data_IF_066837470680
#
_entry.id   IF_066837470680
#
_cell.length_a   1.000
_cell.length_b   1.000
_cell.length_c   1.000
_cell.angle_alpha   90.00
_cell.angle_beta   90.00
_cell.angle_gamma   90.00
#
_symmetry.space_group_name_H-M   'P 1'
#
loop_
_entity.id
_entity.type
_entity.pdbx_description
1 polymer ?
#
# COMPACT_ATOMS: atom_id res chain seq x y z
N UNK A 1 -16.99 9.87 16.17
CA UNK A 1 -16.07 9.27 16.76
C UNK A 1 -16.89 8.21 17.56
N UNK A 2 -17.07 7.28 17.31
CA UNK A 2 -17.37 6.00 18.37
C UNK A 2 -16.53 6.19 19.52
N UNK A 3 -16.79 6.61 20.85
CA UNK A 3 -16.09 6.37 21.88
C UNK A 3 -15.85 4.77 22.36
N UNK A 4 -14.52 4.45 21.41
CA UNK A 4 -14.10 2.99 22.46
C UNK A 4 -13.46 3.15 23.90
N UNK A 5 -13.76 4.18 24.28
CA UNK A 5 -13.34 4.04 25.87
C UNK A 5 -14.74 3.95 26.49
N UNK A 6 -15.75 3.32 25.94
CA UNK A 6 -16.75 2.54 26.81
C UNK A 6 -16.63 1.54 26.28
N UNK A 7 -15.74 0.88 27.62
CA UNK A 7 -14.93 -0.48 26.99
C UNK A 7 -15.76 -1.84 26.59
N UNK A 8 -16.95 -1.54 26.29
CA UNK A 8 -17.93 -3.23 25.70
C UNK A 8 -17.02 -3.74 25.02
N UNK A 9 -16.23 -3.35 23.58
CA UNK A 9 -15.45 -3.52 23.09
C UNK A 9 -14.38 -4.93 23.53
N UNK A 10 -13.69 -4.41 24.81
CA UNK A 10 -12.64 -5.51 25.32
C UNK A 10 -13.84 -5.73 26.50
N UNK A 11 -14.56 -5.64 27.25
CA UNK A 11 -15.17 -6.06 27.99
C UNK A 11 -15.71 -7.24 27.69
N UNK A 12 -16.64 -7.63 25.98
CA UNK A 12 -17.11 -8.88 25.24
C UNK A 12 -15.72 -9.42 24.83
N UNK A 13 -14.53 -9.40 24.78
CA UNK A 13 -13.67 -10.49 24.79
C UNK A 13 -12.24 -10.35 25.14
N UNK A 14 -12.28 -9.30 26.56
CA UNK A 14 -10.98 -9.76 27.30
C UNK A 14 -10.69 -11.60 28.20
N UNK A 15 -11.98 -11.78 28.29
CA UNK A 15 -11.85 -12.96 28.87
C UNK A 15 -12.47 -14.36 27.98
N UNK A 16 -12.54 -14.09 26.66
CA UNK A 16 -12.87 -14.53 25.43
C UNK A 16 -12.54 -16.04 25.04
N UNK A 17 -11.72 -17.72 25.32
CA UNK A 17 -10.68 -17.87 24.95
C UNK A 17 -11.16 -19.26 24.50
N UNK A 18 -10.45 -19.67 22.92
CA UNK A 18 -10.05 -18.51 22.05
C UNK A 18 -11.35 -17.50 21.67
N UNK A 19 -11.09 -16.21 21.34
CA UNK A 19 -11.89 -15.30 20.46
C UNK A 19 -11.42 -15.86 18.70
N UNK A 20 -12.32 -16.63 18.40
CA UNK A 20 -12.00 -17.40 16.71
C UNK A 20 -12.51 -15.87 15.59
N UNK A 21 -13.06 -14.69 16.39
CA UNK A 21 -13.75 -13.32 15.25
C UNK A 21 -12.39 -12.87 15.61
N UNK A 22 -11.36 -12.49 16.00
CA UNK A 22 -10.42 -11.38 16.53
C UNK A 22 -9.12 -12.56 15.74
N UNK A 23 -9.28 -13.78 15.99
CA UNK A 23 -8.38 -14.77 15.14
C UNK A 23 -8.39 -14.79 14.23
N UNK A 24 -9.51 -14.57 13.37
CA UNK A 24 -10.25 -14.76 12.05
C UNK A 24 -10.00 -13.22 11.40
N UNK A 25 -10.30 -12.59 11.82
CA UNK A 25 -9.61 -10.97 11.03
C UNK A 25 -8.35 -10.60 11.76
N UNK A 26 -7.37 -11.80 12.08
CA UNK A 26 -5.97 -11.34 12.51
C UNK A 26 -5.08 -12.02 11.68
N UNK A 27 -5.46 -13.36 11.46
CA UNK A 27 -4.94 -14.10 10.08
C UNK A 27 -5.14 -13.94 9.00
N UNK A 28 -6.07 -13.48 8.54
CA UNK A 28 -7.05 -12.77 7.23
C UNK A 28 -5.81 -11.67 7.12
N UNK A 29 -5.30 -10.39 8.09
CA UNK A 29 -4.23 -9.69 7.59
C UNK A 29 -3.24 -9.95 7.96
N UNK A 30 -2.34 -10.62 8.62
CA UNK A 30 -1.07 -11.71 8.63
C UNK A 30 -0.97 -12.73 7.12
N UNK A 31 -1.82 -13.19 6.48
CA UNK A 31 -1.71 -13.42 5.41
C UNK A 31 -1.52 -12.63 4.29
N UNK A 32 -2.41 -11.66 4.21
CA UNK A 32 -2.16 -10.06 3.44
C UNK A 32 -0.62 -10.08 3.48
N UNK A 33 -0.45 -9.13 4.79
CA UNK A 33 0.86 -8.71 5.06
C UNK A 33 1.93 -9.70 4.29
N UNK A 34 1.67 -10.89 4.77
CA UNK A 34 3.20 -11.64 4.35
C UNK A 34 3.56 -12.18 2.91
N UNK A 35 2.24 -12.27 2.24
CA UNK A 35 1.86 -11.20 0.62
C UNK A 35 2.77 -9.85 -0.02
N UNK A 36 1.98 -9.36 1.44
CA UNK A 36 2.46 -7.44 0.51
C UNK A 36 4.28 -7.63 0.74
N UNK A 37 4.64 -8.06 1.98
CA UNK A 37 6.01 -7.94 2.52
C UNK A 37 7.01 -8.78 1.10
N UNK A 38 6.42 -10.02 1.13
CA UNK A 38 7.39 -10.56 0.06
C UNK A 38 7.49 -9.96 -1.52
N UNK A 39 5.83 -9.59 -1.51
CA UNK A 39 5.82 -8.71 -2.90
C UNK A 39 6.54 -7.67 -3.27
N UNK A 40 6.21 -6.64 -2.46
CA UNK A 40 6.88 -5.62 -1.99
C UNK A 40 8.29 -5.26 -1.87
N UNK A 41 9.15 -6.34 -0.90
CA UNK A 41 10.41 -6.09 -1.28
C UNK A 41 10.94 -7.17 -2.66
N UNK A 42 10.22 -7.88 -3.04
CA UNK A 42 10.59 -8.23 -4.88
C UNK A 42 10.47 -7.01 -5.34
N UNK A 43 9.61 -6.04 -5.54
CA UNK A 43 9.63 -4.86 -6.53
C UNK A 43 11.17 -3.86 -5.98
N UNK A 44 10.93 -3.33 -4.97
CA UNK A 44 12.13 -3.15 -4.37
C UNK A 44 13.63 -3.50 -4.53
N UNK A 45 13.78 -4.88 -4.93
CA UNK A 45 15.07 -5.48 -4.94
C UNK A 45 15.29 -5.75 -6.66
N UNK A 46 13.95 -5.78 -7.43
CA UNK A 46 13.92 -5.29 -8.57
C UNK A 46 14.51 -4.10 -9.32
N UNK A 47 13.83 -3.43 -8.22
CA UNK A 47 14.44 -1.95 -9.41
C UNK A 47 15.51 -1.69 -8.37
N UNK A 48 16.18 -1.95 -7.87
CA UNK A 48 17.54 -1.84 -7.49
C UNK A 48 18.36 -2.44 -8.30
N UNK A 49 18.25 -3.98 -8.54
CA UNK A 49 19.22 -4.24 -9.48
C UNK A 49 18.92 -3.92 -10.91
N UNK A 50 17.83 -3.59 -11.39
CA UNK A 50 17.69 -3.79 -12.76
C UNK A 50 17.85 -2.57 -13.45
N UNK A 51 19.19 -1.94 -14.41
CA UNK A 51 19.48 -0.68 -14.50
C UNK A 51 18.58 0.01 -15.52
N UNK A 52 17.86 -0.67 -15.84
CA UNK A 52 16.88 -0.16 -16.89
C UNK A 52 15.77 0.58 -16.05
N UNK A 53 15.52 0.02 -14.74
CA UNK A 53 14.64 0.51 -13.56
C UNK A 53 15.45 1.39 -12.91
N UNK A 54 16.22 2.64 -13.08
CA UNK A 54 16.72 3.73 -12.92
C UNK A 54 15.96 5.41 -13.00
N UNK A 55 14.76 5.23 -13.43
CA UNK A 55 13.88 6.26 -13.76
C UNK A 55 13.10 6.56 -12.51
N UNK A 56 12.43 7.84 -12.84
CA UNK A 56 11.82 8.35 -11.38
C UNK A 56 10.60 7.63 -11.21
N UNK A 57 9.75 7.18 -12.03
CA UNK A 57 8.63 6.32 -11.79
C UNK A 57 8.74 5.23 -11.37
N UNK A 58 10.04 4.43 -11.69
CA UNK A 58 10.21 3.04 -11.10
C UNK A 58 10.98 3.20 -9.97
N UNK A 59 11.70 4.12 -9.20
CA UNK A 59 12.37 4.64 -7.97
C UNK A 59 10.81 5.04 -6.97
N UNK A 60 10.00 6.18 -7.46
CA UNK A 60 8.85 6.29 -6.60
C UNK A 60 7.81 5.17 -6.27
N UNK A 61 7.96 4.07 -6.91
CA UNK A 61 7.24 2.57 -6.98
C UNK A 61 7.82 2.27 -6.33
N UNK A 62 9.16 2.07 -6.18
CA UNK A 62 10.24 0.92 -4.84
C UNK A 62 10.04 1.84 -3.90
N UNK A 63 9.71 3.41 -3.93
CA UNK A 63 9.60 4.16 -2.63
C UNK A 63 8.35 3.88 -1.88
N UNK A 64 7.44 3.94 -2.55
CA UNK A 64 6.02 3.27 -2.46
C UNK A 64 5.83 2.35 -1.89
N UNK A 65 6.73 1.49 -2.74
CA UNK A 65 6.42 -0.40 -2.13
C UNK A 65 7.52 -0.87 -0.69
N UNK A 66 8.32 0.38 -0.35
CA UNK A 66 9.30 0.56 0.98
C UNK A 66 8.02 1.04 2.36
N UNK A 67 7.22 1.97 1.60
CA UNK A 67 6.54 2.51 3.15
C UNK A 67 5.31 1.12 3.00
N UNK A 68 4.58 0.67 1.88
CA UNK A 68 3.78 -0.86 2.23
C UNK A 68 4.93 -2.20 2.83
N UNK A 69 5.67 -2.11 2.64
CA UNK A 69 6.77 -3.18 3.46
C UNK A 69 6.45 -2.66 4.20
N UNK A 70 7.23 -1.74 5.00
CA UNK A 70 7.22 -1.19 6.58
C UNK A 70 5.63 -1.23 6.79
N UNK A 71 5.05 -0.35 6.59
CA UNK A 71 3.35 -0.94 7.18
C UNK A 71 3.21 -2.05 7.44
N UNK A 72 2.98 -3.24 6.70
CA UNK A 72 2.36 -4.53 6.67
C UNK A 72 2.92 -5.75 7.41
N UNK A 73 4.31 -4.97 8.14
CA UNK A 73 4.85 -5.52 9.50
C UNK A 73 4.22 -5.22 10.45
N UNK A 74 3.45 -4.25 10.95
CA UNK A 74 2.38 -3.99 12.34
C UNK A 74 1.60 -4.69 12.28
N UNK A 75 1.01 -5.53 11.14
CA UNK A 75 -0.27 -6.48 11.84
C UNK A 75 0.36 -7.44 12.16
N UNK A 76 1.33 -8.00 12.17
CA UNK A 76 1.92 -9.41 13.54
C UNK A 76 1.85 -9.10 14.45
N UNK A 77 1.16 -7.57 15.23
CA UNK A 77 1.28 -7.38 16.26
C UNK A 77 -0.21 -8.10 16.87
N UNK A 78 -0.89 -7.75 16.03
CA UNK A 78 -2.33 -8.01 16.03
C UNK A 78 -2.49 -9.71 15.88
N UNK A 79 -2.00 -10.28 15.12
CA UNK A 79 -1.58 -11.69 14.87
C UNK A 79 -1.23 -12.01 16.66
N UNK A 80 -0.11 -11.52 16.88
CA UNK A 80 0.33 -11.81 18.30
C UNK A 80 -0.71 -12.08 19.55
N UNK A 81 -1.03 -11.08 19.55
CA UNK A 81 -1.86 -10.76 20.80
C UNK A 81 -3.48 -11.44 20.56
N UNK A 82 -4.03 -11.47 19.40
CA UNK A 82 -5.33 -12.68 18.77
C UNK A 82 -5.05 -14.00 19.27
N UNK A 83 -3.78 -14.27 19.43
CA UNK A 83 -3.73 -15.92 18.96
C UNK A 83 -2.97 -15.91 21.04
N UNK A 84 -2.27 -14.94 21.43
CA UNK A 84 -2.50 -14.76 22.70
C UNK A 84 -3.50 -14.95 23.58
N UNK A 85 -3.64 -14.90 24.92
CA UNK A 85 -4.40 -15.41 26.18
C UNK A 85 -4.57 -14.09 26.67
N UNK A 86 -4.52 -13.14 25.54
CA UNK A 86 -5.08 -11.64 26.49
C UNK A 86 -5.78 -11.17 25.44
N UNK A 87 -5.64 -11.45 24.27
CA UNK A 87 -6.12 -10.72 23.16
C UNK A 87 -6.45 -9.51 22.71
N UNK A 88 -5.89 -8.56 24.05
CA UNK A 88 -5.60 -7.04 24.10
C UNK A 88 -4.32 -6.85 24.65
N UNK A 89 -4.03 -5.50 24.29
CA UNK A 89 -2.16 -4.93 24.70
C UNK A 89 -2.29 -3.84 25.10
N UNK A 90 -1.76 -2.95 26.19
CA UNK A 90 -1.28 -2.04 26.50
C UNK A 90 -1.06 -1.03 25.02
N UNK A 91 -2.54 0.11 25.20
CA UNK A 91 -2.25 0.86 24.35
C UNK A 91 -0.45 1.82 23.74
N UNK A 92 0.45 2.41 25.08
CA UNK A 92 1.12 2.76 24.86
C UNK A 92 2.26 1.47 24.56
N UNK A 93 2.25 0.61 25.08
CA UNK A 93 3.11 -0.49 24.67
C UNK A 93 3.15 -0.76 23.26
N UNK A 94 1.95 -0.96 22.29
CA UNK A 94 1.75 -1.01 20.89
C UNK A 94 1.81 0.24 20.00
N UNK A 95 1.49 1.12 20.94
CA UNK A 95 2.48 2.26 19.95
C UNK A 95 3.86 2.41 19.35
N UNK A 96 4.70 1.79 20.81
CA UNK A 96 5.83 1.81 20.33
C UNK A 96 6.47 0.77 19.95
N UNK A 97 5.55 -0.60 20.07
CA UNK A 97 5.75 -1.36 18.66
C UNK A 97 5.85 -1.42 17.57
N UNK A 98 4.86 -0.67 17.27
CA UNK A 98 4.12 0.09 15.91
C UNK A 98 4.48 1.06 15.58
N UNK A 99 5.29 2.12 16.12
CA UNK A 99 5.79 3.18 15.76
C UNK A 99 6.39 3.56 14.14
N UNK A 100 7.23 2.46 14.03
CA UNK A 100 7.75 2.37 12.63
C UNK A 100 6.72 2.13 11.80
N UNK A 101 5.84 0.91 11.72
CA UNK A 101 5.14 0.62 11.01
C UNK A 101 3.96 1.55 10.62
N UNK A 102 3.23 2.34 11.81
CA UNK A 102 2.81 3.53 11.35
C UNK A 102 3.40 4.67 10.78
N UNK A 103 4.39 4.56 11.07
CA UNK A 103 5.87 5.81 10.00
C UNK A 103 5.37 5.20 8.53
N UNK A 104 5.35 3.71 7.97
CA UNK A 104 5.34 3.44 6.89
C UNK A 104 3.72 3.66 6.38
N UNK A 105 2.94 3.64 6.72
CA UNK A 105 1.70 3.72 6.70
C UNK A 105 1.27 5.46 6.53
N UNK A 106 1.48 6.49 7.19
CA UNK A 106 1.71 7.36 6.75
C UNK A 106 2.22 7.62 5.63
N UNK A 107 4.07 7.38 5.83
CA UNK A 107 4.29 7.70 4.19
C UNK A 107 3.77 6.88 3.03
N UNK A 108 2.91 6.34 3.01
CA UNK A 108 2.36 5.74 1.90
C UNK A 108 1.22 6.75 0.71
N UNK A 109 0.60 7.64 1.66
CA UNK A 109 -0.03 8.67 1.38
C UNK A 109 0.30 9.88 0.19
N UNK A 110 1.87 10.22 0.86
CA UNK A 110 2.34 11.45 0.00
C UNK A 110 2.79 10.41 -0.77
N UNK A 111 3.72 9.34 -0.78
CA UNK A 111 4.41 8.83 -2.07
C UNK A 111 3.36 8.25 -3.06
N UNK A 112 2.40 8.17 -2.65
CA UNK A 112 1.22 7.76 -3.74
C UNK A 112 1.21 9.22 -4.63
N UNK A 113 0.28 10.10 -3.70
CA UNK A 113 0.12 11.46 -4.33
C UNK A 113 1.61 11.81 -4.85
N UNK A 114 2.58 12.21 -4.68
CA UNK A 114 3.97 12.36 -5.43
C UNK A 114 3.72 11.41 -6.68
N UNK A 115 3.88 9.94 -6.72
CA UNK A 115 3.84 8.93 -7.89
C UNK A 115 2.82 9.29 -9.07
N UNK A 116 1.80 10.23 -8.46
CA UNK A 116 0.84 10.76 -9.27
C UNK A 116 1.08 12.07 -10.28
N UNK A 117 1.60 12.48 -9.41
CA UNK A 117 2.56 14.14 -9.60
C UNK A 117 3.56 13.86 -11.06
N UNK A 118 4.20 13.07 -10.32
CA UNK A 118 5.22 12.65 -11.47
C UNK A 118 5.19 11.88 -13.02
N UNK A 119 3.87 11.38 -12.60
CA UNK A 119 3.48 10.57 -13.99
C UNK A 119 2.69 11.76 -14.86
N UNK A 120 2.02 12.78 -13.92
CA UNK A 120 0.64 13.64 -14.76
C UNK A 120 1.82 14.72 -15.36
N UNK A 121 3.41 15.23 -14.98
CA UNK A 121 4.00 15.93 -15.40
C UNK A 121 4.99 15.27 -16.55
N UNK A 122 5.12 14.00 -16.82
CA UNK A 122 6.23 13.63 -17.27
C UNK A 122 5.35 13.34 -18.81
N UNK A 123 3.91 12.94 -18.49
CA UNK A 123 3.04 12.75 -19.86
C UNK A 123 2.52 14.10 -20.10
N UNK A 124 2.26 15.34 -19.40
CA UNK A 124 1.69 16.59 -19.80
C UNK A 124 2.65 17.81 -20.19
N UNK A 125 4.16 17.38 -19.64
CA UNK A 125 5.31 18.55 -19.99
C UNK A 125 6.70 17.41 -19.85
N UNK A 126 6.50 16.78 -20.76
CA UNK A 126 7.83 16.04 -20.99
C UNK A 126 9.11 16.78 -20.75
N UNK A 127 8.76 17.92 -21.53
CA UNK A 127 10.24 18.67 -21.77
C UNK A 127 10.62 18.89 -20.84
N UNK A 128 9.63 19.55 -19.79
CA UNK A 128 10.22 20.19 -18.08
C UNK A 128 10.89 19.17 -17.51
N UNK A 129 9.74 18.09 -17.52
CA UNK A 129 10.33 16.47 -17.20
C UNK A 129 11.41 16.11 -17.16
N UNK A 130 12.22 16.15 -18.53
CA UNK A 130 13.30 15.22 -18.82
C UNK A 130 14.66 16.72 -18.16
N UNK A 131 14.29 17.68 -18.02
CA UNK A 131 15.15 18.84 -17.64
C UNK A 131 15.58 18.82 -15.76
N UNK A 132 14.93 18.01 -15.15
CA UNK A 132 14.87 17.89 -13.86
C UNK A 132 16.20 17.63 -13.58
N UNK A 133 16.88 17.74 -12.44
CA UNK A 133 17.98 17.40 -11.51
C UNK A 133 17.11 15.79 -10.67
N UNK A 134 17.28 15.08 -11.23
CA UNK A 134 16.63 13.68 -11.32
C UNK A 134 17.23 13.24 -9.44
N UNK A 135 18.06 13.49 -9.48
CA UNK A 135 18.71 12.78 -7.57
C UNK A 135 18.19 13.87 -6.95
N UNK A 136 18.11 15.17 -7.19
CA UNK A 136 17.43 16.35 -6.27
C UNK A 136 16.25 16.47 -5.94
N UNK A 137 15.25 16.26 -7.07
CA UNK A 137 14.19 15.74 -6.94
C UNK A 137 13.75 14.28 -6.46
N UNK A 138 13.82 13.58 -6.38
CA UNK A 138 13.57 12.28 -5.91
C UNK A 138 14.07 12.55 -4.44
N UNK A 139 14.94 13.07 -4.14
CA UNK A 139 15.21 13.08 -2.98
C UNK A 139 14.57 14.42 -1.80
N UNK A 140 13.76 14.88 -2.62
CA UNK A 140 12.88 15.96 -1.78
C UNK A 140 11.71 15.23 -1.73
N UNK A 141 11.13 14.51 -2.60
CA UNK A 141 10.13 13.45 -2.77
C UNK A 141 9.97 12.30 -1.30
N UNK A 142 11.14 11.84 -1.14
CA UNK A 142 11.41 10.79 -0.77
C UNK A 142 11.74 11.33 1.16
N UNK A 143 12.04 12.80 0.85
CA UNK A 143 12.25 13.49 2.01
C UNK A 143 10.73 13.87 2.88
N UNK A 144 10.07 14.25 1.85
CA UNK A 144 8.83 14.96 2.43
C UNK A 144 7.73 13.41 2.55
N UNK A 145 7.71 12.25 1.88
CA UNK A 145 7.06 11.39 2.39
C UNK A 145 7.90 10.80 3.53
N UNK A 146 9.03 10.85 4.18
CA UNK A 146 9.35 10.60 5.50
C UNK A 146 8.95 10.94 6.44
N UNK A 147 9.24 12.18 6.46
CA UNK A 147 8.82 13.50 7.05
C UNK A 147 7.71 13.55 7.87
N UNK A 148 6.47 13.57 6.44
CA UNK A 148 5.02 12.75 7.08
C UNK A 148 4.64 11.89 7.61
N UNK A 149 5.49 10.97 7.65
CA UNK A 149 5.17 9.68 7.74
C UNK A 149 6.10 9.60 9.24
N UNK A 150 6.57 10.24 9.64
CA UNK A 150 7.15 10.56 10.91
C UNK A 150 6.51 11.24 11.66
N UNK A 151 5.99 12.72 11.33
CA UNK A 151 5.01 12.96 12.00
C UNK A 151 3.75 12.58 11.92
N UNK A 152 3.11 11.89 11.56
CA UNK A 152 2.22 11.47 11.85
C UNK A 152 2.44 10.28 12.57
N UNK A 153 3.23 9.35 12.89
CA UNK A 153 4.07 8.33 14.15
C UNK A 153 3.87 8.69 15.42
N UNK A 154 4.75 10.11 15.08
CA UNK A 154 4.51 10.92 16.51
C UNK A 154 3.30 11.41 16.92
N UNK A 155 2.50 11.78 16.19
CA UNK A 155 1.14 12.37 16.37
C UNK A 155 0.37 11.26 16.85
N UNK A 156 0.42 9.66 16.43
CA UNK A 156 0.20 8.98 16.65
C UNK A 156 0.27 8.26 18.60
N UNK A 157 1.89 8.33 18.77
CA UNK A 157 2.13 8.01 20.03
C UNK A 157 1.72 9.08 20.88
N UNK A 158 2.02 10.63 20.46
CA UNK A 158 1.29 11.24 21.65
C UNK A 158 -0.26 11.14 22.20
N UNK A 159 -0.99 10.35 21.12
CA UNK A 159 -2.43 9.93 21.08
C UNK A 159 -2.36 9.11 22.55
N UNK A 160 -1.36 7.99 22.03
CA UNK A 160 -1.33 6.86 22.97
C UNK A 160 -0.36 7.55 24.52
N UNK A 161 0.53 8.04 24.67
CA UNK A 161 0.49 8.38 25.55
C UNK A 161 -0.91 9.18 26.59
N UNK A 162 -1.52 9.70 25.75
CA UNK A 162 -2.65 10.87 26.48
C UNK A 162 -3.98 9.94 26.92
N UNK A 163 -4.04 8.64 25.89
CA UNK A 163 -5.14 7.67 26.44
C UNK A 163 -4.08 6.32 27.10
N UNK A 164 -3.36 6.06 27.71
CA UNK A 164 -2.34 5.39 27.90
C UNK A 164 -3.00 4.17 28.80
N UNK A 165 -4.30 4.25 29.75
CA UNK A 165 -4.86 2.96 30.15
C UNK A 165 -5.97 2.11 29.36
N UNK A 166 -5.49 2.57 28.23
CA UNK A 166 -7.06 1.56 26.92
C UNK A 166 -5.97 0.54 26.66
N UNK A 167 -6.92 -0.19 26.30
CA UNK A 167 -6.27 -1.84 26.05
C UNK A 167 -6.84 -1.83 25.09
N UNK A 168 -6.02 -2.50 23.79
CA UNK A 168 -6.09 -2.68 22.50
C UNK A 168 -6.26 -3.29 22.08
N UNK A 169 -6.51 -4.22 20.71
CA UNK A 169 -6.34 -5.40 20.06
C UNK A 169 -4.56 -5.39 19.37
N UNK A 170 -4.03 -4.13 18.89
CA UNK A 170 -3.00 -4.24 18.51
C UNK A 170 -3.10 -4.11 17.04
N UNK A 171 -4.25 -3.84 16.60
CA UNK A 171 -4.95 -3.64 15.35
C UNK A 171 -4.90 -2.20 14.91
N UNK A 172 -4.03 -1.92 13.65
CA UNK A 172 -4.10 -0.60 13.20
C UNK A 172 -5.48 0.41 13.10
N UNK A 173 -6.64 -0.50 13.22
CA UNK A 173 -7.83 0.10 13.51
C UNK A 173 -8.19 0.86 14.83
N UNK A 174 -7.05 0.21 15.80
CA UNK A 174 -7.35 0.64 16.87
C UNK A 174 -6.52 2.41 17.06
N UNK A 175 -5.46 2.93 16.20
CA UNK A 175 -4.76 3.80 16.08
C UNK A 175 -5.71 4.66 15.14
N UNK A 176 -6.72 4.62 14.78
CA UNK A 176 -7.55 5.07 14.17
C UNK A 176 -8.47 6.70 14.83
N UNK A 177 -7.94 6.56 15.83
CA UNK A 177 -7.70 8.21 16.65
C UNK A 177 -7.05 9.08 16.49
N UNK A 178 -6.54 9.25 15.09
CA UNK A 178 -5.74 9.82 14.24
C UNK A 178 -6.23 11.37 14.39
N UNK A 179 -5.09 12.25 14.96
CA UNK A 179 -5.33 13.86 14.94
C UNK A 179 -6.21 14.12 13.86
N UNK A 180 -7.65 15.05 14.33
CA UNK A 180 -8.52 15.09 13.24
C UNK A 180 -7.49 16.24 11.87
N UNK A 181 -6.39 16.66 12.20
CA UNK A 181 -5.28 17.58 10.88
C UNK A 181 -4.94 16.24 10.64
N UNK A 182 -4.35 15.56 11.13
CA UNK A 182 -3.73 14.41 10.09
C UNK A 182 -4.99 13.58 9.37
N UNK A 183 -6.01 13.13 9.85
CA UNK A 183 -7.55 12.60 9.07
C UNK A 183 -7.46 13.47 7.69
N UNK A 184 -7.67 14.62 8.11
CA UNK A 184 -8.36 16.01 7.15
C UNK A 184 -6.97 15.87 5.98
N UNK A 185 -5.64 15.86 6.32
CA UNK A 185 -4.87 16.26 5.13
C UNK A 185 -4.88 14.57 4.54
N UNK A 186 -5.40 13.28 4.98
CA UNK A 186 -4.70 12.06 4.16
C UNK A 186 -6.23 12.70 3.68
N UNK A 187 -7.55 12.42 4.12
CA UNK A 187 -8.71 12.68 3.05
C UNK A 187 -8.55 13.38 2.36
N UNK A 188 -8.07 14.89 1.90
CA UNK A 188 -7.66 15.58 1.11
C UNK A 188 -6.21 15.11 -0.24
N UNK A 189 -5.15 14.22 0.54
CA UNK A 189 -4.53 13.80 -0.23
C UNK A 189 -4.75 12.89 -0.99
N UNK A 190 -5.71 11.97 -0.84
CA UNK A 190 -6.05 10.55 -1.48
C UNK A 190 -7.14 10.92 -2.39
N UNK A 191 -7.88 12.26 -1.79
CA UNK A 191 -9.05 12.78 -2.72
C UNK A 191 -8.47 13.36 -4.10
N UNK A 192 -7.19 14.21 -3.58
CA UNK A 192 -6.29 14.90 -4.88
C UNK A 192 -5.55 13.64 -5.83
N UNK A 193 -5.20 12.60 -5.35
CA UNK A 193 -4.92 11.34 -5.77
C UNK A 193 -5.19 10.47 -6.78
N UNK A 194 -6.45 11.12 -6.01
CA UNK A 194 -8.03 10.08 -7.28
C UNK A 194 -7.75 10.72 -8.56
N UNK A 195 -7.87 11.99 -7.93
CA UNK A 195 -8.07 13.19 -9.01
C UNK A 195 -7.32 12.87 -10.02
N UNK A 196 -5.80 13.22 -9.73
CA UNK A 196 -5.05 13.55 -10.26
C UNK A 196 -4.61 11.76 -11.36
N UNK A 197 -4.72 10.68 -10.52
CA UNK A 197 -5.08 9.64 -11.38
C UNK A 197 -6.46 9.72 -12.64
N UNK A 198 -7.25 10.28 -11.95
CA UNK A 198 -8.27 10.44 -13.18
C UNK A 198 -7.72 11.39 -14.65
N UNK A 199 -7.19 12.00 -14.32
CA UNK A 199 -6.50 12.99 -14.69
C UNK A 199 -5.62 12.39 -16.06
N UNK A 200 -4.97 11.72 -15.31
CA UNK A 200 -3.61 10.98 -16.25
C UNK A 200 -4.40 9.83 -16.86
N UNK A 201 -5.70 8.94 -16.51
CA UNK A 201 -6.11 8.28 -17.41
C UNK A 201 -6.43 9.08 -18.76
N UNK A 202 -7.17 10.17 -18.29
CA UNK A 202 -7.88 10.44 -20.05
C UNK A 202 -6.89 11.09 -20.41
N UNK A 203 -5.83 11.50 -20.07
CA UNK A 203 -4.03 12.39 -20.63
C UNK A 203 -3.84 11.25 -21.55
N UNK A 204 -3.74 10.05 -21.15
CA UNK A 204 -3.40 8.84 -21.90
C UNK A 204 -4.34 8.37 -23.28
N UNK A 205 -5.37 8.50 -22.75
CA UNK A 205 -6.57 7.95 -23.76
C UNK A 205 -6.53 8.90 -24.81
N UNK A 206 -6.01 10.64 -24.91
CA UNK A 206 -6.15 11.59 -25.75
C UNK A 206 -4.91 11.47 -26.31
N UNK A 207 -3.50 11.24 -25.98
CA UNK A 207 -2.87 10.76 -26.92
C UNK A 207 -2.38 9.69 -27.32
N UNK A 208 -3.05 8.47 -26.74
CA UNK A 208 -2.88 7.18 -27.85
C UNK A 208 -4.10 7.30 -28.86
N UNK A 209 -4.92 7.85 -29.17
CA UNK A 209 -5.92 8.90 -29.99
C UNK A 209 -5.24 9.09 -31.85
N UNK A 210 -3.82 9.39 -31.26
CA UNK A 210 -3.10 10.38 -32.16
C UNK A 210 -2.22 10.09 -32.84
N UNK A 211 -1.90 8.93 -32.13
CA UNK A 211 -0.42 8.12 -33.04
C UNK A 211 -0.51 6.58 -33.67
N UNK A 212 -0.11 6.27 -34.95
CA UNK A 212 -0.29 4.99 -35.02
C UNK A 212 0.62 3.84 -35.18
N UNK A 213 0.40 3.00 -34.76
CA UNK A 213 1.57 1.93 -34.55
C UNK A 213 2.63 1.33 -33.65
N UNK A 214 3.36 2.67 -33.01
CA UNK A 214 4.00 2.48 -31.98
C UNK A 214 3.94 2.19 -30.50
N UNK A 215 2.54 2.55 -29.87
CA UNK A 215 2.88 2.77 -29.13
C UNK A 215 1.81 1.38 -28.12
N UNK A 216 2.43 0.15 -28.86
CA UNK A 216 1.68 -0.89 -28.34
C UNK A 216 2.11 -1.40 -27.03
N UNK A 217 3.45 -1.21 -26.58
CA UNK A 217 4.52 -1.04 -25.56
C UNK A 217 3.67 -0.04 -24.43
N UNK A 218 4.17 1.07 -24.88
CA UNK A 218 3.50 1.91 -23.91
C UNK A 218 2.23 1.90 -23.61
N UNK A 219 1.30 1.43 -24.32
CA UNK A 219 -0.15 1.20 -23.21
C UNK A 219 -0.32 0.18 -23.09
N UNK A 220 0.53 -0.99 -23.25
CA UNK A 220 0.81 -2.13 -22.53
C UNK A 220 1.32 -1.78 -20.51
N UNK A 221 2.03 -1.43 -20.76
CA UNK A 221 2.64 -0.74 -19.32
C UNK A 221 1.72 0.47 -18.69
N UNK A 222 0.69 1.69 -19.49
CA UNK A 222 0.13 2.03 -19.03
C UNK A 222 -1.08 1.18 -18.18
N UNK A 223 -1.92 -0.02 -19.55
CA UNK A 223 -2.64 -0.97 -18.40
C UNK A 223 -2.29 -1.55 -17.08
N UNK A 224 -1.12 -1.52 -16.94
CA UNK A 224 -0.23 -2.40 -16.15
C UNK A 224 -0.62 -1.62 -14.73
N UNK A 225 0.07 -0.60 -14.84
CA UNK A 225 -0.18 1.19 -13.93
C UNK A 225 -1.16 1.37 -13.87
N UNK A 226 -2.75 1.36 -14.56
CA UNK A 226 -3.58 1.67 -14.50
C UNK A 226 -4.71 0.57 -13.25
N UNK A 227 -4.18 -0.80 -13.80
CA UNK A 227 -4.92 -1.66 -12.70
C UNK A 227 -3.92 -1.71 -11.18
N UNK A 228 -2.52 -1.28 -11.32
CA UNK A 228 -2.07 -1.14 -9.70
C UNK A 228 -2.85 -0.37 -9.06
N UNK A 229 -2.67 1.41 -9.74
CA UNK A 229 -3.48 1.96 -8.99
C UNK A 229 -5.01 1.94 -8.87
N UNK A 230 -5.91 1.00 -10.00
CA UNK A 230 -6.75 1.29 -9.36
C UNK A 230 -7.59 0.52 -8.03
N UNK A 231 -6.34 -0.86 -7.96
CA UNK A 231 -6.80 -2.06 -6.62
C UNK A 231 -6.28 -1.24 -5.49
N UNK A 232 -4.85 -0.58 -6.18
CA UNK A 232 -4.90 -0.05 -4.84
C UNK A 232 -5.25 1.39 -4.20
N UNK A 233 -5.60 2.60 -4.88
CA UNK A 233 -6.49 3.94 -4.48
C UNK A 233 -7.71 3.39 -4.40
N UNK A 234 -8.09 2.43 -5.14
CA UNK A 234 -9.79 1.99 -4.79
C UNK A 234 -9.89 1.49 -3.73
N UNK A 235 -8.92 0.73 -3.06
CA UNK A 235 -9.05 -0.09 -1.34
C UNK A 235 -8.98 1.19 -0.79
N UNK A 236 -7.62 2.22 -1.05
CA UNK A 236 -8.09 3.18 0.20
C UNK A 236 -9.04 4.30 0.30
N UNK A 237 -9.46 4.00 -0.91
CA UNK A 237 -10.45 5.33 -1.55
C UNK A 237 -11.84 4.33 -0.51
N UNK A 238 -11.93 3.00 -0.93
CA UNK A 238 -13.33 2.97 -0.34
C UNK A 238 -12.98 2.66 1.13
N UNK A 239 -12.19 2.21 1.88
CA UNK A 239 -11.59 2.13 3.51
C UNK A 239 -12.12 3.64 4.02
N UNK A 240 -11.49 5.04 2.86
CA UNK A 240 -11.76 6.24 3.18
C UNK A 240 -13.78 6.32 3.09
N UNK A 241 -14.06 6.23 2.36
CA UNK A 241 -15.38 6.01 2.23
C UNK A 241 -16.67 5.83 2.85
N UNK A 242 -15.98 4.00 3.43
CA UNK A 242 -16.71 3.17 4.57
C UNK A 242 -16.46 4.33 6.28
N UNK A 243 -15.29 5.06 6.31
CA UNK A 243 -14.82 5.33 7.39
C UNK A 243 -15.73 6.60 7.56
N UNK A 244 -15.65 7.79 6.82
CA UNK A 244 -16.26 8.73 6.97
C UNK A 244 -18.02 8.48 6.83
N UNK A 245 -18.95 7.81 5.82
CA UNK A 245 -20.42 7.42 5.80
C UNK A 245 -20.75 5.86 6.83
N UNK A 246 -19.90 5.08 6.70
CA UNK A 246 -20.65 4.14 7.13
C UNK A 246 -20.19 4.08 8.59
N UNK A 247 -19.46 4.05 9.14
CA UNK A 247 -18.61 4.00 10.41
C UNK A 247 -19.12 4.67 11.67
N UNK A 248 -20.00 6.00 11.37
CA UNK A 248 -20.19 6.88 11.94
C UNK A 248 -21.95 6.31 12.20
N UNK A 249 -22.41 5.56 11.18
CA UNK A 249 -23.87 5.65 11.52
C UNK A 249 -24.08 4.01 12.48
N UNK A 250 -23.03 2.76 12.56
CA UNK A 250 -23.22 1.91 13.66
C UNK A 250 -23.29 2.06 15.21
N UNK A 251 -24.14 2.78 15.72
CA UNK A 251 -24.73 2.70 16.97
C UNK A 251 -23.74 1.40 18.07
N UNK A 252 -23.37 0.53 17.59
CA UNK A 252 -22.82 -0.44 18.65
C UNK A 252 -21.03 -0.77 18.22
N UNK A 253 -20.64 -0.33 19.28
CA UNK A 253 -19.00 -0.48 19.11
C UNK A 253 -18.77 -1.74 18.39
N UNK A 254 -19.07 -2.49 19.03
CA UNK A 254 -18.26 -4.04 18.68
C UNK A 254 -18.43 -3.63 16.91
N UNK A 255 -19.99 -4.06 16.73
CA UNK A 255 -20.25 -3.56 14.86
C UNK A 255 -19.00 -2.96 14.21
N UNK A 256 -19.20 -1.50 14.83
CA UNK A 256 -18.33 -0.60 14.24
C UNK A 256 -16.76 -1.22 14.11
N UNK A 257 -16.30 -1.95 15.00
CA UNK A 257 -15.22 -2.53 15.09
C UNK A 257 -15.14 -3.11 14.12
N UNK A 258 -15.57 -4.43 13.84
CA UNK A 258 -15.51 -5.47 12.96
C UNK A 258 -15.79 -5.06 11.75
N UNK A 259 -16.95 -3.93 10.77
CA UNK A 259 -17.43 -3.42 10.07
C UNK A 259 -15.78 -2.73 9.71
N UNK A 260 -15.37 -2.11 10.51
CA UNK A 260 -13.95 -0.95 9.77
C UNK A 260 -12.47 -2.49 9.60
N UNK A 261 -12.45 -3.55 10.46
CA UNK A 261 -12.06 -4.32 10.13
C UNK A 261 -12.22 -4.79 9.05
N UNK A 262 -13.63 -4.93 8.53
CA UNK A 262 -13.87 -5.84 7.08
C UNK A 262 -13.64 -4.22 5.84
N UNK A 263 -14.01 -3.83 6.16
CA UNK A 263 -13.61 -2.25 4.80
C UNK A 263 -12.21 -1.87 5.30
N UNK A 264 -11.60 -2.73 6.10
CA UNK A 264 -9.84 -2.12 5.92
C UNK A 264 -9.33 -3.16 4.60
N UNK A 265 -10.00 -4.50 4.66
CA UNK A 265 -8.81 -5.61 3.84
C UNK A 265 -8.95 -5.26 3.01
N UNK A 266 -10.11 -4.49 1.61
CA UNK A 266 -9.60 -4.12 0.57
C UNK A 266 -8.16 -3.53 0.22
N UNK A 267 -8.33 -2.29 0.89
CA UNK A 267 -6.95 -1.45 1.31
C UNK A 267 -5.71 -2.00 1.22
N UNK A 268 -5.42 -3.39 2.38
CA UNK A 268 -4.65 -4.76 2.28
C UNK A 268 -4.23 -5.28 1.55
N UNK A 269 -5.29 -5.40 0.61
CA UNK A 269 -5.30 -6.44 -0.89
C UNK A 269 -4.63 -5.59 -1.82
N UNK A 270 -5.15 -4.38 -1.66
CA UNK A 270 -4.08 -3.31 -2.43
C UNK A 270 -2.68 -2.82 -2.29
N UNK A 271 -2.81 -2.76 -1.30
CA UNK A 271 -1.08 -2.51 -0.63
C UNK A 271 -0.15 -3.83 -0.94
N UNK A 272 -0.91 -5.25 -0.92
CA UNK A 272 -0.25 -6.21 -1.33
C UNK A 272 -0.30 -6.73 -2.78
N UNK A 273 -0.98 -6.26 -3.56
CA UNK A 273 -1.17 -6.33 -4.85
C UNK A 273 -0.02 -5.68 -6.05
N UNK A 274 0.87 -5.04 -5.42
CA UNK A 274 1.76 -4.05 -6.63
C UNK A 274 2.22 -5.15 -6.89
N UNK A 275 3.28 -5.96 -6.49
CA UNK A 275 4.14 -6.72 -6.69
C UNK A 275 3.76 -7.64 -7.95
N UNK A 276 2.61 -8.61 -7.40
CA UNK A 276 1.56 -9.45 -8.64
C UNK A 276 1.36 -8.94 -9.86
N UNK A 277 0.41 -7.80 -9.70
CA UNK A 277 -0.01 -6.96 -10.87
C UNK A 277 1.52 -6.76 -12.22
N UNK A 278 2.41 -5.91 -11.17
CA UNK A 278 4.04 -6.31 -11.93
C UNK A 278 4.25 -6.95 -12.67
N UNK A 279 4.38 -8.03 -12.21
CA UNK A 279 5.31 -9.64 -12.47
C UNK A 279 3.99 -10.09 -13.82
N UNK A 280 2.39 -9.78 -13.77
CA UNK A 280 1.40 -10.49 -14.44
C UNK A 280 1.46 -9.30 -15.82
N UNK A 281 1.63 -8.52 -15.36
CA UNK A 281 1.20 -6.90 -16.32
C UNK A 281 2.38 -6.46 -17.22
N UNK A 282 4.07 -6.40 -16.51
CA UNK A 282 4.74 -5.62 -17.56
C UNK A 282 5.86 -6.91 -17.20
N UNK A 283 6.07 -7.21 -18.96
CA UNK A 283 7.50 -8.22 -19.37
C UNK A 283 8.94 -7.81 -18.88
N UNK A 284 9.35 -6.49 -18.60
CA UNK A 284 10.35 -6.15 -17.70
C UNK A 284 10.49 -6.31 -15.96
N UNK A 285 9.02 -6.20 -15.29
CA UNK A 285 9.08 -6.67 -14.08
C UNK A 285 9.17 -8.13 -14.10
N UNK A 286 8.41 -8.59 -14.73
CA UNK A 286 8.51 -9.96 -15.17
C UNK A 286 10.17 -10.58 -15.37
N UNK A 287 10.81 -10.22 -16.12
CA UNK A 287 12.39 -10.92 -16.27
C UNK A 287 13.04 -10.25 -15.56
N UNK A 288 13.20 -8.82 -14.69
CA UNK A 288 13.64 -8.54 -13.44
C UNK A 288 13.24 -9.15 -12.21
N UNK A 289 12.15 -10.04 -12.39
CA UNK A 289 11.81 -10.81 -10.26
C UNK A 289 12.62 -12.24 -11.09
N UNK A 290 12.35 -12.80 -12.52
CA UNK A 290 13.00 -13.71 -12.61
C UNK A 290 14.22 -14.11 -12.22
N UNK A 291 15.18 -12.66 -13.00
CA UNK A 291 16.67 -12.59 -12.32
C UNK A 291 16.73 -12.33 -11.24
N UNK A 292 16.30 -11.72 -10.50
CA UNK A 292 16.47 -11.57 -8.74
C UNK A 292 16.21 -12.51 -7.85
N UNK A 293 15.18 -13.70 -8.26
CA UNK A 293 14.81 -14.48 -7.77
C UNK A 293 14.27 -15.93 -8.37
N UNK A 294 15.33 -16.59 -9.44
CA UNK A 294 15.23 -17.87 -10.10
C UNK A 294 14.37 -18.93 -9.41
N UNK A 295 14.76 -19.35 -8.17
CA UNK A 295 14.79 -20.18 -7.45
C UNK A 295 12.97 -20.54 -7.13
N UNK A 296 12.37 -18.91 -7.09
CA UNK A 296 10.47 -18.80 -6.73
C UNK A 296 9.85 -18.68 -7.78
N UNK A 297 10.59 -17.93 -8.72
CA UNK A 297 9.91 -17.46 -10.23
C UNK A 297 9.83 -18.58 -11.38
N UNK A 298 11.24 -19.84 -11.25
CA UNK A 298 11.01 -20.59 -12.05
C UNK A 298 10.24 -21.65 -12.20
N UNK A 299 9.43 -22.04 -10.77
CA UNK A 299 8.30 -22.78 -11.05
C UNK A 299 6.75 -22.27 -11.62
N UNK A 300 6.91 -21.12 -11.44
CA UNK A 300 5.65 -19.94 -11.83
C UNK A 300 5.35 -19.70 -13.44
N UNK A 301 6.70 -19.53 -13.79
CA UNK A 301 7.12 -19.39 -15.60
C UNK A 301 6.83 -21.08 -15.83
N UNK A 302 5.87 -20.34 -17.09
CA UNK A 302 5.67 -21.50 -18.19
C UNK A 302 7.08 -22.03 -18.57
N UNK A 303 6.96 -23.17 -18.93
CA UNK A 303 8.61 -23.60 -19.38
C UNK A 303 9.45 -23.20 -21.13
N UNK A 304 7.81 -22.98 -21.81
CA UNK A 304 8.01 -22.56 -23.01
C UNK A 304 8.81 -21.16 -23.20
N UNK A 305 8.31 -20.09 -22.03
CA UNK A 305 8.72 -18.94 -22.27
C UNK A 305 10.48 -18.97 -21.02
N UNK A 306 10.45 -19.65 -20.40
CA UNK A 306 12.23 -20.00 -20.12
C UNK A 306 13.25 -20.45 -21.20
N UNK A 307 12.81 -21.32 -21.62
CA UNK A 307 13.47 -21.80 -23.20
C UNK A 307 13.69 -20.66 -24.08
N UNK A 308 12.72 -20.09 -24.63
CA UNK A 308 12.73 -18.79 -25.23
C UNK A 308 13.50 -17.56 -24.63
N UNK A 309 13.58 -17.07 -23.26
CA UNK A 309 14.49 -16.59 -22.51
C UNK A 309 15.89 -16.82 -22.64
N UNK A 310 16.23 -18.19 -22.16
CA UNK A 310 17.58 -18.78 -22.39
C UNK A 310 18.43 -19.07 -23.85
N UNK A 311 17.91 -19.00 -24.86
CA UNK A 311 18.37 -19.11 -26.20
C UNK A 311 18.13 -17.43 -26.77
N UNK A 312 17.68 -16.78 -26.18
CA UNK A 312 17.65 -15.31 -26.45
C UNK A 312 16.59 -14.45 -27.98
N UNK A 313 15.71 -15.87 -28.05
CA UNK A 313 14.87 -15.60 -29.00
C UNK A 313 13.65 -14.52 -28.40
N UNK A 314 13.23 -14.06 -29.37
CA UNK A 314 12.15 -12.52 -28.89
C UNK A 314 11.18 -13.45 -28.37
N UNK A 315 10.31 -13.23 -27.22
CA UNK A 315 9.23 -13.66 -26.74
C UNK A 315 7.90 -13.66 -27.69
N UNK A 316 8.17 -14.49 -28.31
CA UNK A 316 6.79 -14.72 -29.21
C UNK A 316 5.43 -14.44 -28.31
N UNK A 317 5.16 -13.30 -29.00
CA UNK A 317 3.45 -13.06 -28.91
C UNK A 317 2.87 -13.71 -28.34
N UNK A 318 2.40 -14.61 -27.80
CA UNK A 318 1.68 -15.72 -27.15
C UNK A 318 -0.11 -14.49 -26.63
N UNK A 319 -0.28 -14.78 -27.52
CA UNK A 319 -2.09 -13.73 -27.78
C UNK A 319 -2.75 -14.62 -26.48
N UNK A 320 -2.57 -13.89 -25.18
CA UNK A 320 -3.73 -13.69 -24.52
C UNK A 320 -4.77 -13.35 -24.28
#
# INVERSE_FOLDING_TARGET
>A
MVDISNNTFYLAFKDVHPSWSLIGCALTYGIISTFGIIFNSSVIVATYLTKSFRGTVNYLLALYSFFELVHQFGHFLFVYTAFSVQNFIDFRLAAKILFVSVMGFGGIVPAMFFTGIDRLIGIAFSEFHDNLKMRLYLALLTTLSLSYGFCFSVSEYQSAICDGDQMITGSYIDFLKISPIFNTINVLLISMTFVIYLLLGIAVRIKASGLPSADSFNRRTFRALFCIISVNIGGYFFSLICYILLIPTISSPITAWFCNAITAIPMNIGSASSGPILYFTSTEYRQAFQTAFPFVFKRISNPNQVIALQNGLPLGTTQF
#
